data_IF_161011631355
#
_entry.id   IF_161011631355
#
_cell.length_a   1.000
_cell.length_b   1.000
_cell.length_c   1.000
_cell.angle_alpha   90.00
_cell.angle_beta   90.00
_cell.angle_gamma   90.00
#
_symmetry.space_group_name_H-M   'P 1'
#
loop_
_entity.id
_entity.type
_entity.pdbx_description
1 polymer ?
#
# COMPACT_ATOMS: atom_id res chain seq x y z
N UNK A 1 18.59 -6.54 2.96
CA UNK A 1 17.65 -7.05 2.53
C UNK A 1 16.81 -7.56 3.88
N UNK A 2 15.56 -7.42 4.36
CA UNK A 2 14.97 -7.16 5.48
C UNK A 2 14.25 -8.57 5.49
N UNK A 3 14.71 -9.48 6.43
CA UNK A 3 14.58 -10.73 6.53
C UNK A 3 12.88 -11.01 6.35
N UNK A 4 12.27 -11.51 6.23
CA UNK A 4 10.96 -11.81 6.38
C UNK A 4 11.00 -13.18 6.90
N UNK A 5 10.91 -13.22 8.67
CA UNK A 5 11.22 -14.19 9.70
C UNK A 5 10.21 -15.15 9.96
N UNK A 6 9.45 -15.54 8.43
CA UNK A 6 8.32 -16.40 8.47
C UNK A 6 7.30 -16.13 7.26
N UNK A 7 5.99 -17.04 7.29
CA UNK A 7 5.30 -16.68 6.89
C UNK A 7 3.73 -15.74 7.35
N UNK A 8 3.53 -14.54 6.74
CA UNK A 8 2.73 -13.72 7.16
C UNK A 8 1.31 -14.18 6.52
N UNK A 9 0.27 -13.18 7.32
CA UNK A 9 -1.34 -13.30 6.97
C UNK A 9 -1.17 -12.12 6.23
N UNK A 10 -2.57 -12.09 5.22
CA UNK A 10 -2.59 -11.25 4.93
C UNK A 10 -4.54 -11.43 4.20
N UNK A 11 -4.93 -9.96 4.46
CA UNK A 11 -6.45 -10.10 4.07
C UNK A 11 -6.30 -10.28 2.13
N UNK A 12 -7.89 -11.03 2.06
CA UNK A 12 -7.93 -11.91 0.44
C UNK A 12 -9.62 -11.24 0.23
N UNK A 13 -9.31 -10.70 -0.77
CA UNK A 13 -10.91 -9.83 -0.95
C UNK A 13 -10.99 -8.94 -2.52
N UNK A 14 -11.85 -8.94 -3.11
CA UNK A 14 -11.47 -7.83 -4.47
C UNK A 14 -13.29 -7.18 -4.39
N UNK A 15 -13.60 -6.05 -4.61
CA UNK A 15 -14.47 -5.59 -4.12
C UNK A 15 -14.65 -4.37 -4.62
N UNK A 16 -15.66 -3.43 -5.17
CA UNK A 16 -15.72 -1.87 -5.20
C UNK A 16 -15.03 -0.65 -4.21
N UNK A 17 -14.16 0.10 -4.83
CA UNK A 17 -13.15 0.96 -4.00
C UNK A 17 -13.69 1.96 -2.64
N UNK A 18 -15.41 2.00 -3.27
CA UNK A 18 -15.68 2.85 -2.82
C UNK A 18 -17.29 2.49 -1.77
N UNK A 19 -17.75 1.05 -2.31
CA UNK A 19 -19.21 0.24 -2.02
C UNK A 19 -18.84 -0.97 -1.78
N UNK A 20 -17.71 -1.57 -1.08
CA UNK A 20 -17.60 -2.46 -0.61
C UNK A 20 -17.23 -3.15 0.61
N UNK A 21 -17.15 -4.33 0.89
CA UNK A 21 -16.62 -4.60 2.89
C UNK A 21 -15.32 -4.51 2.36
N UNK A 22 -14.70 -4.78 1.25
CA UNK A 22 -13.49 -4.27 0.80
C UNK A 22 -12.93 -3.14 0.57
N UNK A 23 -13.62 -2.09 0.34
CA UNK A 23 -13.46 -0.66 0.59
C UNK A 23 -12.71 0.15 1.89
N UNK A 24 -12.10 1.07 1.32
CA UNK A 24 -10.60 1.61 2.76
C UNK A 24 -11.97 2.34 3.23
N UNK A 25 -12.12 2.66 4.73
CA UNK A 25 -11.26 2.06 5.53
C UNK A 25 -11.98 0.51 5.82
N UNK A 26 -10.97 -0.50 6.13
CA UNK A 26 -12.07 -2.02 6.19
C UNK A 26 -12.55 -1.97 7.89
N UNK A 27 -13.51 -2.07 7.50
CA UNK A 27 -14.44 -2.55 8.96
C UNK A 27 -14.19 -3.93 8.82
N UNK A 28 -13.70 -4.53 9.89
CA UNK A 28 -13.33 -6.00 10.00
C UNK A 28 -14.34 -6.63 11.33
N UNK A 29 -14.66 -6.02 12.01
CA UNK A 29 -15.59 -5.83 12.82
C UNK A 29 -16.98 -6.43 12.39
N UNK A 30 -17.76 -5.25 11.47
CA UNK A 30 -18.88 -5.14 10.57
C UNK A 30 -18.70 -6.91 9.70
N UNK A 31 -17.64 -6.47 8.96
CA UNK A 31 -17.01 -7.32 7.92
C UNK A 31 -16.22 -8.41 7.97
N UNK A 32 -16.11 -9.41 8.41
CA UNK A 32 -15.24 -10.10 8.45
C UNK A 32 -14.37 -10.82 7.05
N UNK A 33 -13.00 -9.96 6.75
CA UNK A 33 -12.73 -10.76 5.63
C UNK A 33 -11.89 -11.84 5.61
N UNK A 34 -11.82 -12.62 4.64
CA UNK A 34 -11.06 -13.79 4.74
C UNK A 34 -9.56 -13.52 5.02
N UNK A 35 -8.71 -14.01 5.44
CA UNK A 35 -7.07 -14.40 5.80
C UNK A 35 -6.16 -15.19 4.91
N UNK A 36 -5.28 -14.96 4.24
CA UNK A 36 -4.46 -16.45 4.03
C UNK A 36 -3.44 -16.33 4.63
N UNK A 37 -2.36 -17.29 4.57
CA UNK A 37 -0.56 -17.00 4.76
C UNK A 37 -0.24 -17.20 3.22
N UNK A 38 0.71 -15.89 3.19
CA UNK A 38 1.87 -15.64 2.38
C UNK A 38 2.91 -15.84 2.19
N UNK A 39 3.27 -16.90 1.97
CA UNK A 39 4.50 -18.15 2.26
C UNK A 39 5.67 -16.98 0.98
N UNK A 40 6.45 -16.85 1.53
CA UNK A 40 7.71 -16.00 0.82
C UNK A 40 7.13 -14.65 0.09
N UNK A 41 6.10 -14.14 0.65
CA UNK A 41 5.69 -12.99 0.26
C UNK A 41 5.19 -11.76 0.49
N UNK A 42 4.71 -11.12 0.70
CA UNK A 42 3.67 -9.38 1.38
C UNK A 42 2.32 -9.07 1.25
N UNK A 43 1.96 -8.70 2.14
CA UNK A 43 0.63 -8.11 1.89
C UNK A 43 0.10 -6.84 0.79
N UNK A 44 -0.40 -7.48 -0.32
CA UNK A 44 -0.74 -6.38 -1.17
C UNK A 44 -1.93 -5.32 -0.89
N UNK A 45 -2.30 -4.35 -1.09
CA UNK A 45 -3.59 -3.49 -1.80
C UNK A 45 -3.18 -2.76 -2.82
N UNK A 46 -3.99 -3.11 -4.06
CA UNK A 46 -4.28 -2.72 -5.47
C UNK A 46 -5.34 -2.27 -5.54
N UNK A 47 -5.57 -1.14 -5.75
CA UNK A 47 -6.65 -0.66 -6.54
C UNK A 47 -6.55 -0.02 -8.03
N UNK A 48 -6.83 -0.29 -8.74
CA UNK A 48 -7.12 -0.65 -10.19
C UNK A 48 -8.49 -0.14 -10.80
N UNK A 49 -8.64 -0.16 -12.05
CA UNK A 49 -9.72 0.24 -12.87
C UNK A 49 -10.37 -1.20 -13.57
N UNK A 50 -11.17 -1.53 -13.43
CA UNK A 50 -12.04 -2.97 -14.51
C UNK A 50 -13.14 -2.03 -14.88
N UNK A 51 -12.92 -2.19 -15.95
CA UNK A 51 -14.34 -1.80 -17.01
C UNK A 51 -14.72 -0.22 -16.57
N UNK A 52 -13.93 0.67 -16.30
CA UNK A 52 -14.18 1.95 -15.98
C UNK A 52 -14.78 2.19 -14.62
N UNK A 53 -14.83 1.61 -13.63
CA UNK A 53 -14.97 1.66 -12.21
C UNK A 53 -13.38 1.32 -11.29
N UNK A 54 -13.36 2.26 -10.43
CA UNK A 54 -12.66 1.72 -9.59
C UNK A 54 -12.56 0.30 -8.92
N UNK A 55 -11.74 -0.86 -8.75
CA UNK A 55 -11.99 -1.83 -7.59
C UNK A 55 -10.48 -1.63 -6.65
N UNK A 56 -10.56 -2.49 -5.65
CA UNK A 56 -9.76 -2.48 -4.91
C UNK A 56 -9.55 -4.36 -4.71
N UNK A 57 -8.35 -5.05 -4.96
CA UNK A 57 -7.62 -6.05 -4.38
C UNK A 57 -7.16 -6.44 -2.91
N UNK A 58 -6.91 -7.13 -2.54
CA UNK A 58 -6.14 -7.09 -1.42
C UNK A 58 -5.90 -8.90 -1.46
N UNK A 59 -4.70 -9.31 -1.31
CA UNK A 59 -4.12 -10.70 -1.73
C UNK A 59 -2.85 -10.52 -1.38
N UNK A 60 -1.75 -11.88 -0.91
CA UNK A 60 -0.58 -11.64 -1.09
C UNK A 60 0.32 -11.96 -2.42
N UNK A 61 1.49 -11.17 -2.17
CA UNK A 61 2.19 -11.03 -3.52
C UNK A 61 2.70 -11.94 -4.52
N UNK A 62 2.84 -13.28 -3.35
CA UNK A 62 2.81 -14.62 -4.20
C UNK A 62 1.99 -15.19 -4.96
N UNK A 63 0.95 -14.79 -4.96
CA UNK A 63 -0.40 -14.94 -6.31
C UNK A 63 -0.09 -13.64 -7.49
N UNK A 64 0.05 -13.45 -7.38
CA UNK A 64 0.28 -12.30 -8.52
C UNK A 64 1.58 -13.07 -9.12
N UNK A 65 1.52 -13.23 -10.60
CA UNK A 65 2.46 -13.55 -11.76
C UNK A 65 2.94 -12.30 -12.35
N UNK A 66 3.27 -11.11 -11.28
CA UNK A 66 3.71 -9.83 -12.20
C UNK A 66 4.98 -9.96 -11.69
N UNK A 67 6.30 -9.51 -12.25
CA UNK A 67 7.66 -9.32 -12.16
C UNK A 67 7.46 -7.85 -11.03
N UNK A 68 6.71 -8.22 -10.10
CA UNK A 68 6.99 -6.87 -9.08
C UNK A 68 8.12 -6.92 -8.19
N UNK A 69 9.29 -5.79 -8.36
CA UNK A 69 9.74 -5.50 -7.39
C UNK A 69 9.14 -5.56 -5.90
N UNK A 70 9.46 -6.54 -5.24
CA UNK A 70 8.88 -6.70 -3.40
C UNK A 70 9.48 -5.93 -2.51
N UNK A 71 8.98 -4.63 -2.15
CA UNK A 71 10.09 -3.45 -1.44
C UNK A 71 9.03 -3.02 -0.32
N UNK A 72 8.71 -3.65 0.96
CA UNK A 72 7.70 -3.17 2.13
C UNK A 72 7.64 -1.96 2.31
N UNK A 73 6.53 -1.74 2.81
CA UNK A 73 6.23 -0.40 3.66
C UNK A 73 6.30 0.48 1.90
N UNK A 74 5.65 0.45 0.76
CA UNK A 74 5.81 0.94 -0.29
C UNK A 74 4.51 1.38 -1.10
N UNK A 75 3.97 2.28 -1.37
CA UNK A 75 2.42 2.21 -2.55
C UNK A 75 3.41 2.69 -3.57
N UNK A 76 3.12 2.60 -4.48
CA UNK A 76 3.46 2.68 -6.35
C UNK A 76 1.89 3.19 -7.06
N UNK A 77 2.23 3.96 -7.53
CA UNK A 77 0.93 4.16 -8.81
C UNK A 77 1.03 2.92 -9.87
N UNK A 78 -0.22 3.24 -9.63
CA UNK A 78 -1.07 2.10 -11.03
C UNK A 78 0.17 2.54 -12.46
N UNK A 79 0.23 1.65 -13.48
CA UNK A 79 0.79 1.70 -14.50
C UNK A 79 0.16 2.45 -15.25
N UNK A 80 -1.54 2.79 -15.12
CA UNK A 80 -2.23 3.22 -15.77
C UNK A 80 -2.43 4.44 -15.62
N UNK A 81 -2.02 4.80 -14.15
CA UNK A 81 -2.06 5.75 -13.54
C UNK A 81 -3.28 6.58 -12.57
N UNK A 82 -4.19 5.54 -12.63
CA UNK A 82 -5.50 5.57 -11.90
C UNK A 82 -5.72 5.02 -10.56
N UNK A 83 -4.58 4.27 -10.46
CA UNK A 83 -4.50 3.43 -9.14
C UNK A 83 -3.28 3.22 -8.39
N UNK A 84 -3.35 2.81 -7.05
CA UNK A 84 -2.25 2.27 -6.74
C UNK A 84 -1.91 0.95 -5.94
N UNK A 85 -1.01 0.23 -5.54
CA UNK A 85 0.15 -0.53 -5.43
C UNK A 85 0.68 -0.57 -4.10
N UNK A 86 0.22 -0.73 -2.94
CA UNK A 86 0.99 -0.75 -1.47
C UNK A 86 1.29 -2.04 -1.42
N UNK A 87 2.82 -2.19 -0.95
CA UNK A 87 2.88 -3.55 -0.09
C UNK A 87 3.51 -2.83 1.33
N UNK A 88 3.23 -4.51 1.98
CA UNK A 88 3.76 -4.05 3.33
C UNK A 88 3.68 -5.75 3.87
N UNK A 89 5.12 -5.76 5.07
CA UNK A 89 5.27 -7.08 5.56
C UNK A 89 5.37 -7.32 6.82
N UNK A 90 4.13 -6.93 7.40
CA UNK A 90 3.57 -7.29 8.74
C UNK A 90 1.84 -8.22 8.41
N UNK A 91 1.39 -9.18 9.42
CA UNK A 91 0.86 -9.73 9.70
C UNK A 91 -0.67 -8.82 9.30
N UNK A 92 -1.78 -9.06 8.96
CA UNK A 92 -3.03 -8.33 8.55
C UNK A 92 -2.77 -7.10 8.18
N UNK A 93 -1.95 -6.08 7.43
CA UNK A 93 -1.09 -4.88 7.13
C UNK A 93 -1.65 -4.53 6.25
N UNK A 94 -1.99 -4.75 5.22
CA UNK A 94 -3.27 -4.82 4.17
C UNK A 94 -4.70 -4.26 4.65
N UNK A 95 -4.94 -4.13 5.56
CA UNK A 95 -6.50 -3.79 6.06
C UNK A 95 -6.62 -2.55 6.49
N UNK A 96 -5.15 -1.31 6.19
CA UNK A 96 -5.59 0.01 6.88
C UNK A 96 -5.50 0.85 5.86
N UNK A 97 -5.91 2.26 6.11
CA UNK A 97 -6.11 3.17 5.46
C UNK A 97 -4.32 3.20 4.62
N UNK A 98 -4.14 3.44 3.97
CA UNK A 98 -3.56 3.87 3.23
C UNK A 98 -2.69 5.09 3.15
N UNK A 99 -2.25 5.80 4.47
CA UNK A 99 -1.76 6.87 5.38
C UNK A 99 -0.61 7.04 3.98
N UNK A 100 -0.88 7.80 2.51
CA UNK A 100 0.41 8.57 2.01
C UNK A 100 0.65 9.39 2.54
N UNK A 101 1.45 9.88 3.48
CA UNK A 101 1.79 10.95 4.04
C UNK A 101 3.27 11.04 3.13
N UNK A 102 3.40 11.34 2.09
CA UNK A 102 4.71 11.56 1.15
C UNK A 102 5.85 12.31 2.04
N UNK A 103 6.70 11.48 2.80
CA UNK A 103 7.54 12.27 3.91
C UNK A 103 8.55 12.76 3.14
N UNK A 104 8.81 13.01 1.60
CA UNK A 104 9.91 13.63 0.68
C UNK A 104 9.49 15.01 0.85
N UNK A 105 8.07 15.39 0.83
CA UNK A 105 7.95 17.02 1.33
C UNK A 105 8.84 17.80 2.82
N UNK A 106 8.91 16.96 3.59
CA UNK A 106 9.46 17.63 4.73
C UNK A 106 10.69 18.00 5.05
N UNK A 107 11.29 16.86 4.08
CA UNK A 107 12.89 17.07 4.06
C UNK A 107 13.33 18.49 2.77
N UNK A 108 12.36 18.48 1.89
CA UNK A 108 12.44 19.86 0.76
C UNK A 108 12.18 20.71 1.38
N UNK A 109 11.47 21.09 2.57
CA UNK A 109 10.97 22.38 2.97
C UNK A 109 11.93 22.57 4.19
N UNK A 110 12.72 21.90 4.99
CA UNK A 110 13.79 22.08 5.70
C UNK A 110 15.13 22.87 5.33
N UNK A 111 15.01 21.91 3.58
CA UNK A 111 16.63 22.42 3.25
C UNK A 111 16.62 24.00 2.29
N UNK A 112 15.26 23.56 1.47
CA UNK A 112 15.11 25.51 1.51
C UNK A 112 15.15 26.73 2.34
N UNK A 113 14.67 26.36 3.84
CA UNK A 113 14.31 27.27 4.79
C UNK A 113 16.09 27.45 5.41
N UNK A 114 16.81 26.57 5.66
CA UNK A 114 18.26 26.61 5.44
C UNK A 114 19.14 27.05 4.39
N UNK A 115 19.07 27.03 3.19
CA UNK A 115 19.57 28.03 2.13
C UNK A 115 19.15 29.24 2.63
N UNK A 116 17.93 29.66 2.35
CA UNK A 116 17.06 30.92 2.82
C UNK A 116 17.82 31.91 4.02
N UNK A 117 17.92 31.10 5.10
CA UNK A 117 18.85 31.80 6.50
C UNK A 117 19.96 31.64 6.00
N UNK A 118 20.93 30.75 5.53
CA UNK A 118 22.53 31.14 5.21
C UNK A 118 22.63 32.19 4.06
N UNK A 119 21.81 32.35 3.42
CA UNK A 119 21.49 33.62 2.21
C UNK A 119 20.92 35.04 2.96
N UNK A 120 20.65 35.17 4.30
CA UNK A 120 20.66 36.51 4.74
C UNK A 120 21.23 36.71 5.87
N UNK A 121 21.97 35.93 6.63
CA UNK A 121 22.88 36.07 7.19
C UNK A 121 24.64 36.75 6.62
N UNK A 122 24.44 36.65 5.38
CA UNK A 122 25.43 36.82 4.90
C UNK A 122 25.29 38.15 3.72
#
# INVERSE_FOLDING_TARGET
>A
ASLITGPIECYTCIGDANNSSCADPVNIRRFPLESRECIHGVCLKWTHYINGKLYIERTCSALLEMNIMLVHDVCRTESFGNGYLCMCGRHLCNGGNSNHKSLVNLLTFTSILIMCLYRWMR
#
